data_IF_659699327029
#
_entry.id   IF_659699327029
#
_cell.length_a   1.000
_cell.length_b   1.000
_cell.length_c   1.000
_cell.angle_alpha   90.00
_cell.angle_beta   90.00
_cell.angle_gamma   90.00
#
_symmetry.space_group_name_H-M   'P 1'
#
loop_
_entity.id
_entity.type
_entity.pdbx_description
1 polymer ?
#
# COMPACT_ATOMS: atom_id res chain seq x y z
N UNK A 1 -48.59 18.27 -23.25
CA UNK A 1 -49.95 17.45 -22.45
C UNK A 1 -49.28 16.67 -21.38
N UNK A 2 -48.13 17.14 -20.52
CA UNK A 2 -48.05 15.92 -19.32
C UNK A 2 -47.34 17.04 -18.92
N UNK A 3 -48.37 17.25 -17.30
CA UNK A 3 -48.36 17.96 -16.53
C UNK A 3 -46.71 18.08 -15.57
N UNK A 4 -46.86 19.57 -14.91
CA UNK A 4 -45.89 19.75 -14.28
C UNK A 4 -46.06 20.48 -12.90
N UNK A 5 -46.77 19.15 -12.23
CA UNK A 5 -47.10 19.06 -10.49
C UNK A 5 -47.01 18.02 -9.65
N UNK A 6 -45.71 17.88 -9.29
CA UNK A 6 -45.41 17.18 -8.09
C UNK A 6 -44.11 17.35 -7.39
N UNK A 7 -44.18 18.90 -7.29
CA UNK A 7 -42.97 19.71 -6.20
C UNK A 7 -43.67 20.01 -4.83
N UNK A 8 -43.03 19.54 -3.40
CA UNK A 8 -43.80 20.28 -2.29
C UNK A 8 -45.32 19.66 -1.63
N UNK A 9 -44.62 18.76 -1.27
CA UNK A 9 -45.67 18.20 0.01
C UNK A 9 -44.93 17.58 0.96
N UNK A 10 -43.69 17.84 1.73
CA UNK A 10 -43.07 17.58 2.99
C UNK A 10 -43.78 18.13 3.71
N UNK A 11 -45.13 18.15 4.37
CA UNK A 11 -45.71 19.08 5.13
C UNK A 11 -45.81 17.96 6.61
N UNK A 12 -45.57 18.43 7.64
CA UNK A 12 -45.52 18.18 9.02
C UNK A 12 -46.66 17.58 9.28
N UNK A 13 -46.41 16.26 9.35
CA UNK A 13 -47.41 15.24 9.96
C UNK A 13 -47.10 13.57 9.77
N UNK A 14 -46.12 12.47 10.43
CA UNK A 14 -46.56 11.65 10.83
C UNK A 14 -45.61 11.32 11.54
N UNK A 15 -45.76 11.98 12.67
CA UNK A 15 -45.19 11.40 13.96
C UNK A 15 -45.91 9.89 14.52
N UNK A 16 -46.21 9.42 13.77
CA UNK A 16 -46.87 8.07 13.88
C UNK A 16 -45.58 7.37 15.13
N UNK A 17 -46.31 7.69 16.64
CA UNK A 17 -45.76 6.89 17.51
C UNK A 17 -44.71 5.59 17.24
N UNK A 18 -43.31 5.63 17.41
CA UNK A 18 -42.76 4.83 17.49
C UNK A 18 -43.18 3.77 19.08
N UNK A 19 -43.26 2.80 18.79
CA UNK A 19 -43.40 1.82 19.69
C UNK A 19 -42.10 2.02 20.52
N UNK A 20 -42.45 2.59 22.04
CA UNK A 20 -41.10 2.82 22.95
C UNK A 20 -40.75 1.48 23.42
N UNK A 21 -40.90 0.49 22.74
CA UNK A 21 -40.30 -0.74 23.25
C UNK A 21 -39.45 -1.39 22.42
N UNK A 22 -38.85 -0.80 20.65
CA UNK A 22 -37.83 -1.74 19.98
C UNK A 22 -36.47 -0.71 20.37
N UNK A 23 -35.57 -1.62 20.63
CA UNK A 23 -34.10 -1.56 20.80
C UNK A 23 -33.40 -1.43 19.40
N UNK A 24 -32.33 -0.22 18.92
CA UNK A 24 -32.27 -0.15 17.91
C UNK A 24 -30.65 -0.65 17.85
N UNK A 25 -30.10 -0.80 16.72
CA UNK A 25 -28.66 -1.04 17.20
C UNK A 25 -27.88 -0.76 15.94
N UNK A 26 -26.99 0.04 16.08
CA UNK A 26 -25.98 0.60 14.91
C UNK A 26 -25.06 -0.61 14.23
N UNK A 27 -24.88 -1.04 13.25
CA UNK A 27 -24.05 -1.76 12.78
C UNK A 27 -23.02 -1.40 11.75
N UNK A 28 -21.58 -1.24 11.49
CA UNK A 28 -20.84 -0.99 11.21
C UNK A 28 -20.85 -2.00 9.85
N UNK A 29 -20.62 -1.09 8.29
CA UNK A 29 -20.33 -2.19 7.04
C UNK A 29 -19.15 -2.76 7.47
N UNK A 30 -19.04 -4.50 6.88
CA UNK A 30 -17.74 -5.19 7.11
C UNK A 30 -16.60 -4.73 6.63
N UNK A 31 -16.48 -3.81 5.47
CA UNK A 31 -15.45 -3.32 4.49
C UNK A 31 -15.14 -2.00 4.75
N UNK A 32 -15.80 -1.53 6.19
CA UNK A 32 -15.02 -0.52 7.28
C UNK A 32 -13.95 -1.10 8.00
N UNK A 33 -12.67 -0.33 7.67
CA UNK A 33 -12.04 -0.58 8.75
C UNK A 33 -11.67 0.25 9.74
N UNK A 34 -11.24 -0.19 10.53
CA UNK A 34 -10.46 1.30 11.78
C UNK A 34 -9.48 0.60 12.34
N UNK A 35 -8.40 1.45 12.30
CA UNK A 35 -7.41 1.54 12.96
C UNK A 35 -7.17 1.95 13.80
N UNK A 36 -7.23 1.85 15.18
CA UNK A 36 -6.71 2.76 16.16
C UNK A 36 -5.73 3.32 16.19
N UNK A 37 -4.96 4.54 16.22
CA UNK A 37 -3.83 4.98 16.29
C UNK A 37 -3.65 5.68 17.96
N UNK A 38 -2.37 6.46 18.62
CA UNK A 38 -2.66 7.15 19.79
C UNK A 38 -3.53 8.14 19.84
N UNK A 39 -3.40 9.01 19.03
CA UNK A 39 -4.48 10.33 19.21
C UNK A 39 -5.73 10.35 18.69
N UNK A 40 -5.84 9.55 17.64
CA UNK A 40 -6.62 9.35 16.68
C UNK A 40 -7.15 8.42 15.89
N UNK A 41 -8.25 7.86 15.24
CA UNK A 41 -7.92 6.49 14.50
C UNK A 41 -8.32 7.21 13.06
N UNK A 42 -7.83 6.34 11.92
CA UNK A 42 -8.58 5.77 10.92
C UNK A 42 -9.25 5.01 10.17
N UNK A 43 -10.73 5.89 10.04
CA UNK A 43 -11.66 4.76 9.09
C UNK A 43 -11.34 4.80 7.58
N UNK A 44 -11.10 3.76 7.46
CA UNK A 44 -11.19 2.94 5.95
C UNK A 44 -12.27 2.56 5.55
N UNK A 45 -12.49 2.60 4.24
CA UNK A 45 -13.65 2.24 3.64
C UNK A 45 -13.41 1.18 2.28
N UNK A 46 -12.42 0.20 2.62
CA UNK A 46 -11.93 -0.88 1.92
C UNK A 46 -12.96 -0.77 0.47
N UNK A 47 -14.04 -0.93 0.54
CA UNK A 47 -14.56 -0.67 -0.71
C UNK A 47 -14.60 0.39 -1.48
N UNK A 48 -14.70 1.57 -1.37
CA UNK A 48 -14.85 2.70 -2.21
C UNK A 48 -13.18 3.33 -1.62
N UNK A 49 -12.10 2.58 -1.21
CA UNK A 49 -10.91 2.52 -1.38
C UNK A 49 -10.56 3.90 -0.52
N UNK A 50 -10.90 4.86 0.23
CA UNK A 50 -11.54 6.20 1.07
C UNK A 50 -11.04 5.91 2.76
N UNK A 51 -10.02 6.75 2.95
CA UNK A 51 -9.72 6.78 4.69
C UNK A 51 -9.60 8.24 5.20
N UNK A 52 -10.40 8.55 6.21
CA UNK A 52 -10.56 9.81 6.68
C UNK A 52 -10.14 9.33 8.18
N UNK A 53 -9.76 10.57 9.28
CA UNK A 53 -9.17 11.09 10.44
C UNK A 53 -9.83 11.29 10.79
N UNK A 54 -10.27 10.56 12.48
CA UNK A 54 -11.74 11.10 13.56
C UNK A 54 -10.80 10.96 14.80
N UNK A 55 -11.64 11.62 15.87
CA UNK A 55 -11.19 11.15 16.85
C UNK A 55 -11.45 9.79 17.59
N UNK A 56 -10.33 10.40 18.73
CA UNK A 56 -10.53 8.59 19.65
C UNK A 56 -12.25 8.43 20.32
N UNK A 57 -13.19 9.15 20.44
CA UNK A 57 -13.91 9.28 21.23
C UNK A 57 -14.84 8.64 20.11
N UNK A 58 -15.05 8.63 18.97
CA UNK A 58 -15.77 8.44 17.86
C UNK A 58 -15.85 6.79 17.99
N UNK A 59 -14.05 6.27 18.21
CA UNK A 59 -13.71 4.82 18.06
C UNK A 59 -14.48 4.17 19.55
N UNK A 60 -14.44 4.53 20.89
CA UNK A 60 -14.99 3.75 21.67
C UNK A 60 -16.66 4.12 21.73
N UNK A 61 -17.10 5.34 21.16
CA UNK A 61 -18.81 4.93 20.59
C UNK A 61 -18.75 3.89 19.66
N UNK A 62 -17.54 4.04 18.89
CA UNK A 62 -18.20 2.63 18.07
C UNK A 62 -18.14 1.29 18.78
N UNK A 63 -17.22 1.34 19.19
CA UNK A 63 -16.76 -0.19 20.58
C UNK A 63 -18.30 -0.25 21.07
N UNK A 64 -18.55 0.73 21.57
CA UNK A 64 -19.96 0.29 22.71
C UNK A 64 -21.08 -0.02 21.79
N UNK A 65 -21.65 0.67 20.82
CA UNK A 65 -22.16 0.30 19.51
C UNK A 65 -21.94 -1.46 18.84
N UNK A 66 -21.30 -1.93 19.37
CA UNK A 66 -20.78 -2.98 18.85
C UNK A 66 -21.14 -4.30 19.67
N UNK A 67 -21.63 -3.94 21.08
CA UNK A 67 -22.31 -4.53 22.32
C UNK A 67 -23.61 -4.00 22.92
N UNK A 68 -24.09 -2.97 22.21
CA UNK A 68 -25.19 -2.65 22.93
C UNK A 68 -26.16 -1.88 22.02
N UNK A 69 -27.69 -1.64 22.36
CA UNK A 69 -28.39 -0.81 21.57
C UNK A 69 -28.06 0.67 22.25
N UNK A 70 -28.69 1.65 21.02
CA UNK A 70 -28.32 3.09 20.68
C UNK A 70 -28.74 3.68 21.73
N UNK A 71 -30.14 3.19 22.27
CA UNK A 71 -30.71 3.71 23.64
C UNK A 71 -30.24 3.23 24.89
N UNK A 72 -29.41 2.10 24.64
CA UNK A 72 -28.54 1.49 26.14
C UNK A 72 -27.25 2.30 26.14
N UNK A 73 -26.86 2.45 24.94
CA UNK A 73 -25.11 3.43 24.86
C UNK A 73 -25.59 5.41 25.46
N UNK A 74 -26.31 6.02 24.85
CA UNK A 74 -27.32 6.80 25.02
C UNK A 74 -27.72 6.83 26.58
N UNK A 75 -28.25 6.13 27.62
CA UNK A 75 -28.13 6.29 29.23
C UNK A 75 -27.28 6.69 29.46
N UNK A 76 -26.16 6.34 29.47
CA UNK A 76 -24.54 6.27 29.99
C UNK A 76 -23.94 7.51 30.10
N UNK A 77 -24.43 8.32 29.01
CA UNK A 77 -24.23 9.72 28.65
C UNK A 77 -24.74 11.25 29.39
N UNK A 78 -24.36 12.20 29.78
CA UNK A 78 -25.12 13.44 30.05
C UNK A 78 -25.93 13.74 28.83
N UNK A 79 -26.98 14.55 29.67
CA UNK A 79 -28.05 14.96 28.42
C UNK A 79 -27.37 16.27 27.12
N UNK A 80 -26.11 16.83 27.45
CA UNK A 80 -25.11 17.70 26.49
C UNK A 80 -24.38 16.52 26.08
N UNK A 81 -23.93 15.58 26.14
CA UNK A 81 -22.84 14.47 25.57
C UNK A 81 -23.82 13.38 24.81
N UNK A 82 -25.38 13.08 25.00
CA UNK A 82 -26.42 12.75 24.00
C UNK A 82 -26.42 13.32 23.25
N UNK A 83 -26.40 14.66 22.72
CA UNK A 83 -26.39 15.33 21.88
C UNK A 83 -25.47 15.15 20.89
N UNK A 84 -24.05 15.18 21.30
CA UNK A 84 -22.57 14.84 20.30
C UNK A 84 -23.02 13.08 19.94
N UNK A 85 -23.22 12.58 20.83
CA UNK A 85 -23.08 11.15 20.78
C UNK A 85 -24.34 10.86 19.35
N UNK A 86 -25.58 11.14 19.03
CA UNK A 86 -26.67 11.33 18.34
C UNK A 86 -26.04 12.25 17.23
N UNK A 87 -25.50 13.09 17.00
CA UNK A 87 -24.76 13.69 15.88
C UNK A 87 -23.61 12.70 15.40
N UNK A 88 -22.80 12.40 15.91
CA UNK A 88 -21.68 10.66 15.49
C UNK A 88 -22.68 9.90 14.97
N UNK A 89 -23.30 9.48 15.69
CA UNK A 89 -24.38 8.03 14.80
C UNK A 89 -24.95 8.55 13.43
N UNK A 90 -25.91 10.29 13.52
CA UNK A 90 -26.19 10.81 12.35
C UNK A 90 -25.04 10.94 11.21
N UNK A 91 -23.78 11.19 11.79
CA UNK A 91 -22.36 11.37 10.57
C UNK A 91 -22.19 9.82 10.49
N UNK A 92 -21.97 8.73 10.74
CA UNK A 92 -21.69 7.62 10.43
C UNK A 92 -22.95 7.28 8.87
N UNK A 93 -23.94 7.37 9.64
CA UNK A 93 -25.36 7.28 8.68
C UNK A 93 -24.70 8.04 7.36
N UNK A 94 -24.95 8.94 7.68
CA UNK A 94 -24.95 10.23 6.19
C UNK A 94 -23.41 10.05 5.68
N UNK A 95 -22.21 9.34 5.93
CA UNK A 95 -21.48 8.13 5.43
C UNK A 95 -21.21 7.27 4.93
N UNK A 96 -22.36 6.44 5.27
CA UNK A 96 -22.59 5.26 4.51
C UNK A 96 -21.72 4.25 4.96
N UNK A 97 -21.52 4.79 6.70
CA UNK A 97 -20.38 3.87 7.32
C UNK A 97 -21.14 2.50 7.88
N UNK A 98 -22.54 2.63 7.90
CA UNK A 98 -23.45 1.17 8.51
C UNK A 98 -24.64 1.99 8.12
N UNK A 99 -25.34 0.90 9.19
CA UNK A 99 -26.74 1.12 8.98
C UNK A 99 -27.86 0.59 10.30
N UNK A 100 -28.68 1.04 10.45
CA UNK A 100 -29.45 0.96 11.89
C UNK A 100 -30.64 -0.29 11.85
N UNK A 101 -30.52 -1.09 12.30
CA UNK A 101 -31.21 -2.16 12.68
C UNK A 101 -32.11 -2.19 14.01
N UNK A 102 -33.29 -3.01 14.13
CA UNK A 102 -34.79 -3.20 15.51
C UNK A 102 -34.46 -4.57 15.55
N UNK A 103 -33.85 -4.96 16.45
CA UNK A 103 -34.36 -6.01 17.43
C UNK A 103 -32.91 -6.90 17.26
N UNK A 104 -32.88 -7.95 17.30
CA UNK A 104 -31.52 -8.61 17.44
C UNK A 104 -30.98 -9.27 15.98
N UNK A 105 -31.32 -8.28 14.67
CA UNK A 105 -30.81 -8.71 13.68
C UNK A 105 -29.50 -8.19 13.32
N UNK A 106 -28.85 -7.52 14.22
CA UNK A 106 -27.81 -7.26 14.01
C UNK A 106 -26.26 -8.74 14.02
N UNK A 107 -26.79 -9.76 14.49
CA UNK A 107 -26.36 -10.95 14.53
C UNK A 107 -25.83 -11.87 13.40
N UNK A 108 -26.72 -11.27 12.48
CA UNK A 108 -26.76 -11.73 11.22
C UNK A 108 -25.73 -10.90 10.13
N UNK A 109 -25.17 -9.94 10.64
CA UNK A 109 -24.02 -8.96 9.90
C UNK A 109 -22.69 -9.80 10.39
N UNK A 110 -22.21 -10.72 10.07
CA UNK A 110 -20.99 -10.68 10.52
C UNK A 110 -19.88 -9.80 10.02
N UNK A 111 -18.98 -9.72 10.95
CA UNK A 111 -17.73 -8.81 10.23
C UNK A 111 -16.78 -9.66 9.23
N UNK A 112 -16.16 -8.98 8.31
CA UNK A 112 -15.06 -9.15 7.55
C UNK A 112 -14.02 -9.68 8.02
N UNK A 113 -13.50 -11.52 7.97
CA UNK A 113 -12.64 -11.99 8.14
C UNK A 113 -11.38 -11.07 7.38
N UNK A 114 -10.50 -10.73 8.85
CA UNK A 114 -9.47 -10.08 8.17
C UNK A 114 -8.26 -11.58 7.28
N UNK A 115 -8.56 -12.08 7.63
CA UNK A 115 -7.54 -13.24 6.65
C UNK A 115 -7.08 -13.47 5.50
N UNK A 116 -5.89 -13.10 5.33
CA UNK A 116 -4.86 -12.95 3.78
C UNK A 116 -4.96 -14.33 3.30
N UNK A 117 -5.39 -14.51 1.87
CA UNK A 117 -5.49 -15.62 1.28
C UNK A 117 -5.00 -14.97 -0.03
N UNK A 118 -3.61 -15.84 -0.20
CA UNK A 118 -2.99 -16.02 -1.49
C UNK A 118 -2.25 -17.54 -1.93
N UNK A 119 -2.32 -17.32 -2.87
CA UNK A 119 -1.73 -19.24 -3.13
C UNK A 119 -0.23 -18.65 -4.06
N UNK A 120 0.10 -17.44 -4.35
CA UNK A 120 1.01 -17.98 -5.18
C UNK A 120 2.50 -17.79 -3.63
N UNK A 121 3.35 -18.11 -4.12
CA UNK A 121 4.53 -18.75 -3.46
C UNK A 121 5.78 -16.76 -3.47
N UNK A 122 5.70 -16.68 -4.96
CA UNK A 122 6.08 -15.56 -4.66
C UNK A 122 5.12 -14.44 -5.99
N UNK A 123 4.83 -13.23 -5.58
CA UNK A 123 4.08 -12.14 -6.29
C UNK A 123 4.48 -11.30 -7.29
N UNK A 124 6.02 -11.10 -7.22
CA UNK A 124 6.42 -9.77 -7.64
C UNK A 124 7.97 -10.51 -7.24
N UNK A 125 8.89 -10.26 -8.33
CA UNK A 125 10.32 -10.05 -8.13
C UNK A 125 10.80 -8.53 -9.08
N UNK A 126 11.67 -8.36 -8.37
CA UNK A 126 12.36 -6.68 -8.47
C UNK A 126 13.93 -7.33 -9.24
N UNK A 127 14.34 -6.42 -10.15
CA UNK A 127 15.88 -7.36 -10.65
C UNK A 127 16.67 -6.05 -11.14
N UNK A 128 17.87 -5.44 -10.59
CA UNK A 128 18.51 -4.65 -11.24
C UNK A 128 19.42 -5.16 -12.21
N UNK A 129 19.67 -4.40 -13.41
CA UNK A 129 20.66 -4.98 -14.14
C UNK A 129 21.06 -4.02 -14.78
N UNK A 130 22.12 -4.43 -15.54
CA UNK A 130 23.01 -3.32 -16.45
C UNK A 130 22.76 -2.44 -18.02
N UNK A 131 22.14 -4.44 -18.45
CA UNK A 131 21.41 -3.99 -19.68
C UNK A 131 20.09 -4.80 -19.43
N UNK A 132 19.30 -5.25 -20.15
CA UNK A 132 18.53 -5.60 -20.18
C UNK A 132 18.37 -7.00 -21.02
N UNK A 133 18.77 -7.73 -19.75
CA UNK A 133 18.99 -8.83 -20.24
C UNK A 133 19.30 -10.00 -18.52
N UNK A 134 18.78 -11.43 -18.40
CA UNK A 134 18.86 -11.91 -17.75
C UNK A 134 18.81 -13.52 -18.35
N UNK A 135 19.41 -14.31 -16.83
CA UNK A 135 19.66 -15.51 -17.05
C UNK A 135 18.52 -16.68 -18.20
N UNK A 136 18.82 -17.57 -18.30
CA UNK A 136 17.70 -18.19 -18.41
C UNK A 136 17.00 -19.10 -17.42
N UNK A 137 17.94 -19.53 -16.54
CA UNK A 137 17.59 -20.05 -15.42
C UNK A 137 16.75 -19.36 -14.47
N UNK A 138 16.84 -17.95 -14.58
CA UNK A 138 15.87 -16.96 -14.21
C UNK A 138 14.34 -16.85 -14.93
N UNK A 139 14.56 -16.58 -16.23
CA UNK A 139 13.06 -17.02 -16.66
C UNK A 139 12.25 -17.94 -16.51
N UNK A 140 12.86 -19.47 -16.39
CA UNK A 140 12.42 -20.53 -15.92
C UNK A 140 12.22 -20.83 -14.33
N UNK A 141 12.91 -19.93 -13.44
CA UNK A 141 12.29 -19.68 -12.14
C UNK A 141 11.28 -19.03 -12.15
N UNK A 142 10.56 -17.94 -12.58
CA UNK A 142 9.85 -17.08 -12.90
C UNK A 142 8.45 -18.33 -13.39
N UNK A 143 8.79 -19.02 -14.37
CA UNK A 143 8.17 -19.94 -14.74
C UNK A 143 7.23 -20.75 -13.94
N UNK A 144 8.55 -21.22 -13.18
CA UNK A 144 8.28 -23.03 -12.43
C UNK A 144 7.59 -22.10 -10.91
N UNK A 145 7.72 -20.62 -10.56
CA UNK A 145 7.37 -19.97 -9.32
C UNK A 145 5.43 -19.37 -9.61
N UNK A 146 5.15 -19.22 -10.85
CA UNK A 146 4.48 -19.23 -11.36
C UNK A 146 4.36 -17.20 -11.02
N UNK A 147 5.67 -16.37 -10.97
CA UNK A 147 5.98 -15.18 -10.55
C UNK A 147 4.81 -14.45 -11.89
N UNK A 148 4.35 -13.26 -10.99
CA UNK A 148 3.34 -12.35 -11.82
C UNK A 148 3.85 -11.26 -12.48
N UNK A 149 4.44 -10.83 -11.45
CA UNK A 149 4.73 -9.33 -11.95
C UNK A 149 6.39 -9.23 -11.87
N UNK A 150 7.13 -8.29 -12.50
CA UNK A 150 8.38 -8.29 -12.82
C UNK A 150 8.55 -6.29 -13.02
N UNK A 151 9.35 -6.68 -12.24
CA UNK A 151 9.92 -4.72 -11.91
C UNK A 151 11.32 -4.89 -12.29
N UNK A 152 11.69 -4.30 -13.16
CA UNK A 152 13.04 -4.37 -14.02
C UNK A 152 13.79 -3.02 -13.51
N UNK A 153 14.85 -2.96 -12.91
CA UNK A 153 15.58 -1.56 -13.04
C UNK A 153 16.74 -2.02 -13.88
N UNK A 154 16.57 -1.27 -15.29
CA UNK A 154 18.19 -1.11 -16.02
C UNK A 154 18.55 -0.12 -16.25
N UNK A 155 19.76 0.00 -16.02
CA UNK A 155 20.61 0.96 -15.81
C UNK A 155 20.97 2.24 -17.58
N UNK A 156 20.95 1.23 -18.49
CA UNK A 156 21.60 1.80 -19.64
C UNK A 156 19.97 2.16 -20.22
N UNK A 157 20.24 2.69 -21.67
CA UNK A 157 19.25 2.80 -22.38
C UNK A 157 18.44 1.79 -22.88
N UNK A 158 17.25 1.65 -23.95
CA UNK A 158 17.00 0.62 -24.02
C UNK A 158 15.96 0.92 -25.18
N UNK A 159 16.39 -0.14 -26.52
CA UNK A 159 15.65 0.61 -27.83
C UNK A 159 14.29 -0.16 -27.83
N UNK A 160 13.32 0.12 -28.68
CA UNK A 160 11.87 -0.40 -28.41
C UNK A 160 12.29 -2.10 -29.23
N UNK A 161 13.20 -2.45 -29.94
CA UNK A 161 13.04 -4.00 -29.98
C UNK A 161 13.88 -4.86 -29.11
N UNK A 162 14.49 -4.03 -28.20
CA UNK A 162 14.93 -5.14 -26.61
C UNK A 162 14.01 -4.97 -25.85
N UNK A 163 13.31 -4.20 -25.66
CA UNK A 163 12.13 -4.28 -24.98
C UNK A 163 10.81 -5.42 -25.44
N UNK A 164 10.50 -5.36 -27.09
CA UNK A 164 9.68 -6.19 -27.36
C UNK A 164 10.25 -7.89 -27.63
N UNK A 165 11.47 -8.13 -27.49
CA UNK A 165 12.28 -9.23 -27.67
C UNK A 165 12.66 -9.66 -25.63
N UNK A 166 12.32 -8.75 -24.78
CA UNK A 166 12.59 -8.97 -23.69
C UNK A 166 11.12 -9.66 -22.99
N UNK A 167 9.91 -8.62 -23.69
CA UNK A 167 8.42 -8.75 -23.45
C UNK A 167 8.30 -10.80 -23.98
N UNK A 168 8.59 -10.75 -24.99
CA UNK A 168 8.45 -12.59 -25.73
C UNK A 168 9.15 -13.22 -24.69
N UNK A 169 10.12 -13.37 -23.69
CA UNK A 169 11.03 -14.17 -23.83
C UNK A 169 9.83 -14.99 -22.20
N UNK A 170 9.06 -13.89 -22.13
CA UNK A 170 7.93 -14.53 -20.96
C UNK A 170 6.34 -15.32 -21.71
N UNK A 171 6.71 -15.46 -23.01
CA UNK A 171 5.24 -16.05 -23.78
C UNK A 171 4.64 -17.12 -22.99
N UNK A 172 5.68 -18.11 -22.60
CA UNK A 172 5.52 -19.41 -21.83
C UNK A 172 5.39 -19.34 -20.43
N UNK A 173 5.18 -18.35 -19.90
CA UNK A 173 5.12 -17.98 -18.53
C UNK A 173 3.81 -17.29 -17.78
N UNK A 174 3.80 -17.23 -16.54
CA UNK A 174 2.70 -16.87 -15.78
C UNK A 174 3.16 -15.26 -15.85
N UNK A 175 3.86 -14.56 -16.22
CA UNK A 175 3.97 -12.94 -16.07
C UNK A 175 3.00 -12.59 -16.85
N UNK A 176 2.23 -11.75 -15.90
CA UNK A 176 0.96 -10.59 -16.46
C UNK A 176 1.70 -9.20 -16.55
N UNK A 177 2.30 -8.64 -15.41
CA UNK A 177 2.71 -7.60 -15.74
C UNK A 177 4.62 -7.03 -15.43
N UNK A 178 4.94 -6.48 -16.02
CA UNK A 178 6.13 -5.92 -16.53
C UNK A 178 6.61 -4.68 -16.80
N UNK A 179 7.08 -3.81 -15.13
CA UNK A 179 7.58 -2.27 -15.03
C UNK A 179 9.25 -2.28 -15.33
N UNK A 180 9.30 -1.21 -16.05
CA UNK A 180 10.78 -0.90 -16.50
C UNK A 180 10.94 0.44 -16.06
N UNK A 181 12.17 0.45 -15.78
CA UNK A 181 12.99 1.92 -15.41
C UNK A 181 14.41 1.89 -16.36
N UNK A 182 14.40 2.36 -17.07
CA UNK A 182 15.41 2.77 -18.12
C UNK A 182 16.21 4.30 -17.69
N UNK A 183 17.22 4.21 -18.57
CA UNK A 183 17.95 5.90 -18.72
C UNK A 183 17.33 6.42 -19.79
N UNK A 184 17.25 7.79 -20.04
CA UNK A 184 16.72 8.56 -20.69
C UNK A 184 17.58 8.42 -22.33
N UNK A 185 17.28 7.72 -23.39
CA UNK A 185 17.65 8.12 -24.89
C UNK A 185 17.12 9.37 -25.94
N UNK A 186 17.52 9.95 -27.04
CA UNK A 186 17.02 10.61 -27.90
C UNK A 186 16.33 10.09 -28.90
N UNK A 187 16.41 8.27 -28.37
CA UNK A 187 15.19 7.51 -29.47
C UNK A 187 13.98 7.45 -29.01
N UNK A 188 13.40 8.12 -27.74
CA UNK A 188 12.11 7.87 -27.24
C UNK A 188 11.45 9.13 -27.62
N UNK A 189 10.43 8.55 -28.86
CA UNK A 189 9.38 9.32 -29.81
C UNK A 189 8.50 8.68 -29.53
N UNK A 190 7.42 9.34 -29.91
CA UNK A 190 6.13 8.59 -30.88
C UNK A 190 6.32 6.83 -31.41
N UNK A 191 7.22 6.86 -32.23
CA UNK A 191 7.14 5.61 -32.78
C UNK A 191 8.15 4.44 -32.00
N UNK A 192 9.23 5.04 -31.16
CA UNK A 192 9.35 4.12 -29.84
C UNK A 192 7.59 3.60 -29.27
N UNK A 193 7.42 4.24 -28.48
CA UNK A 193 5.92 3.95 -28.19
C UNK A 193 4.98 2.97 -28.34
N UNK A 194 4.77 3.59 -29.91
CA UNK A 194 4.06 2.72 -30.88
C UNK A 194 4.49 1.53 -30.82
N UNK A 195 5.49 1.24 -31.03
CA UNK A 195 5.84 0.26 -31.62
C UNK A 195 5.76 -0.81 -29.98
N UNK A 196 5.74 -0.20 -28.62
CA UNK A 196 6.29 -1.26 -27.50
C UNK A 196 4.36 -1.24 -27.65
N UNK A 197 3.64 -0.60 -27.94
CA UNK A 197 1.69 -0.36 -27.68
C UNK A 197 1.35 -1.64 -28.79
N UNK A 198 1.75 -1.59 -30.04
CA UNK A 198 1.73 -2.54 -30.89
C UNK A 198 2.05 -4.20 -30.70
N UNK A 199 3.32 -4.35 -29.88
CA UNK A 199 3.81 -5.57 -30.02
C UNK A 199 4.72 -6.32 -28.95
N UNK A 200 4.13 -5.67 -27.81
CA UNK A 200 3.68 -6.30 -26.52
C UNK A 200 2.68 -5.84 -25.73
N UNK A 201 2.60 -7.12 -24.68
CA UNK A 201 1.22 -7.16 -23.73
C UNK A 201 1.23 -6.93 -22.31
N UNK A 202 2.68 -7.20 -21.68
CA UNK A 202 2.58 -7.14 -20.44
C UNK A 202 2.73 -6.10 -20.04
N UNK A 203 3.85 -5.34 -20.33
CA UNK A 203 4.16 -4.12 -19.80
C UNK A 203 2.70 -3.17 -19.75
N UNK A 204 3.00 -2.48 -18.41
CA UNK A 204 2.14 -1.67 -17.85
C UNK A 204 2.53 -0.77 -17.62
N UNK A 205 3.88 -0.26 -17.19
CA UNK A 205 4.08 1.11 -17.09
C UNK A 205 5.64 0.96 -17.35
N UNK A 206 6.28 2.32 -18.22
CA UNK A 206 7.76 2.76 -18.73
C UNK A 206 8.24 3.63 -17.49
N UNK A 207 9.35 3.65 -17.15
CA UNK A 207 9.60 4.87 -16.12
C UNK A 207 10.99 5.25 -17.45
N UNK A 208 11.13 6.15 -17.47
CA UNK A 208 12.48 7.11 -17.71
C UNK A 208 12.85 8.03 -16.87
N UNK A 209 14.46 7.89 -16.86
CA UNK A 209 14.95 8.99 -15.96
C UNK A 209 16.29 9.55 -16.32
N UNK A 210 16.37 10.33 -15.72
CA UNK A 210 17.48 11.98 -16.45
C UNK A 210 17.22 12.22 -18.15
N UNK A 211 15.55 12.94 -17.58
CA UNK A 211 15.03 13.24 -19.32
C UNK A 211 15.26 15.06 -19.41
N UNK A 212 16.22 14.84 -20.17
CA UNK A 212 16.29 16.27 -20.72
C UNK A 212 15.08 17.00 -20.88
N UNK A 213 14.55 16.25 -21.82
CA UNK A 213 12.70 16.86 -22.42
C UNK A 213 12.17 15.71 -21.91
N UNK A 214 10.55 16.07 -21.83
CA UNK A 214 9.20 15.22 -21.76
C UNK A 214 8.64 15.33 -23.58
N UNK A 215 9.26 13.61 -24.39
CA UNK A 215 9.45 13.48 -25.55
C UNK A 215 8.06 13.60 -25.91
N UNK A 216 6.88 13.33 -25.42
CA UNK A 216 5.46 13.48 -26.17
C UNK A 216 4.23 14.64 -25.15
N UNK A 217 3.86 14.64 -26.09
CA UNK A 217 1.94 15.56 -25.79
C UNK A 217 1.43 14.74 -24.97
N UNK A 218 0.54 15.63 -23.38
CA UNK A 218 0.05 14.33 -23.17
C UNK A 218 -1.32 13.86 -23.83
N UNK A 219 -1.55 13.45 -24.53
CA UNK A 219 -2.67 13.82 -25.76
C UNK A 219 -2.12 11.90 -26.07
N UNK A 220 -1.59 11.63 -25.28
CA UNK A 220 -1.62 9.79 -26.18
C UNK A 220 -1.83 8.61 -25.26
N UNK A 221 -2.56 8.10 -25.65
CA UNK A 221 -3.90 7.12 -25.22
C UNK A 221 -2.80 5.77 -25.57
N UNK A 222 -1.78 5.37 -24.66
CA UNK A 222 -1.44 3.79 -25.23
C UNK A 222 -1.70 3.35 -23.69
N UNK A 223 -1.55 1.95 -24.13
CA UNK A 223 -2.39 0.64 -22.87
C UNK A 223 -1.64 0.82 -21.37
N UNK A 224 -0.09 1.41 -21.68
CA UNK A 224 0.79 1.61 -20.32
C UNK A 224 0.92 2.87 -19.75
N UNK A 225 0.95 3.21 -18.94
CA UNK A 225 1.79 4.92 -18.18
C UNK A 225 3.32 4.78 -18.76
N UNK A 226 2.85 6.09 -18.88
CA UNK A 226 4.36 6.57 -19.26
C UNK A 226 5.29 7.79 -17.95
N UNK A 227 6.21 7.32 -17.08
CA UNK A 227 6.71 8.45 -16.76
C UNK A 227 8.39 9.24 -16.99
N UNK A 228 8.42 10.19 -17.19
CA UNK A 228 9.64 10.90 -17.10
C UNK A 228 9.89 11.58 -16.17
N UNK A 229 11.24 11.42 -15.49
CA UNK A 229 11.98 11.64 -14.41
C UNK A 229 13.39 12.66 -15.01
N UNK A 230 13.28 13.90 -14.29
CA UNK A 230 14.63 14.89 -14.43
C UNK A 230 15.60 14.69 -13.60
N UNK A 231 15.45 13.82 -12.34
CA UNK A 231 16.18 13.57 -11.28
C UNK A 231 16.67 12.06 -11.88
N UNK A 232 18.38 11.94 -11.55
CA UNK A 232 18.48 10.13 -11.40
C UNK A 232 17.91 9.30 -10.38
N UNK A 233 17.71 8.08 -10.89
CA UNK A 233 16.93 7.40 -10.36
C UNK A 233 17.69 6.09 -9.72
N UNK A 234 17.49 6.04 -8.44
CA UNK A 234 18.35 4.47 -8.15
C UNK A 234 17.23 3.49 -6.95
N UNK A 235 17.59 2.41 -7.04
CA UNK A 235 16.69 2.07 -5.71
C UNK A 235 16.85 2.35 -3.95
N UNK A 236 18.14 3.22 -4.72
CA UNK A 236 18.17 4.03 -3.01
C UNK A 236 17.12 4.98 -2.55
N UNK A 237 15.86 5.40 -4.32
CA UNK A 237 15.20 6.33 -4.04
C UNK A 237 13.97 5.72 -3.29
N UNK A 238 13.69 4.59 -3.40
CA UNK A 238 12.67 3.65 -2.86
C UNK A 238 11.93 3.93 -0.85
N UNK A 239 10.73 3.84 -0.46
CA UNK A 239 10.90 3.95 0.70
C UNK A 239 10.68 5.32 1.33
N UNK A 240 10.28 6.52 0.85
CA UNK A 240 9.79 7.31 1.40
C UNK A 240 7.97 7.17 1.76
N UNK A 241 7.53 7.51 2.94
CA UNK A 241 6.69 7.58 3.53
C UNK A 241 5.70 8.86 3.36
N UNK A 242 5.10 9.23 2.41
CA UNK A 242 3.89 9.96 1.62
C UNK A 242 2.42 9.61 2.14
N UNK A 243 1.63 10.53 2.03
CA UNK A 243 0.10 10.52 2.35
C UNK A 243 -0.55 10.28 0.77
N UNK A 244 0.37 10.94 -0.06
CA UNK A 244 0.15 10.50 -1.34
C UNK A 244 0.31 9.09 -1.66
N UNK A 245 1.16 8.51 -1.25
CA UNK A 245 1.37 7.07 -1.45
C UNK A 245 0.57 5.93 -0.47
N UNK A 246 -0.41 6.13 -0.06
CA UNK A 246 -1.32 5.65 1.63
C UNK A 246 -1.93 4.38 0.03
N UNK A 247 -2.30 3.36 0.59
CA UNK A 247 -3.17 2.82 -0.28
C UNK A 247 -4.09 2.18 1.04
N UNK A 248 -5.36 2.23 0.39
CA UNK A 248 -6.34 1.78 1.02
C UNK A 248 -7.26 0.73 0.72
N UNK A 249 -6.74 -0.62 -0.27
CA UNK A 249 -7.70 -0.98 -1.45
C UNK A 249 -7.48 -2.10 -0.38
N UNK A 250 -8.97 -2.55 -0.37
CA UNK A 250 -9.09 -4.35 0.65
C UNK A 250 -8.09 -5.07 0.42
N UNK A 251 -7.29 -6.11 -0.62
CA UNK A 251 -6.08 -6.49 -0.58
C UNK A 251 -4.38 -6.13 0.10
N UNK A 252 -4.70 -4.96 -0.12
CA UNK A 252 -3.29 -4.10 0.61
C UNK A 252 -3.76 -4.23 2.05
N UNK A 253 -4.38 -3.67 2.69
CA UNK A 253 -4.95 -3.82 3.87
C UNK A 253 -5.13 -4.77 4.59
N UNK A 254 -5.50 -6.24 4.15
CA UNK A 254 -5.63 -7.24 4.58
C UNK A 254 -3.91 -8.02 4.43
N UNK A 255 -3.22 -7.64 3.44
CA UNK A 255 -2.21 -8.26 3.74
C UNK A 255 -0.98 -7.64 4.77
N UNK A 256 -1.30 -5.82 5.07
CA UNK A 256 -0.08 -5.39 5.78
C UNK A 256 -0.93 -5.72 7.43
N UNK A 257 -2.31 -6.08 7.34
CA UNK A 257 -2.57 -6.36 8.86
C UNK A 257 -1.47 -8.03 9.15
N UNK A 258 -2.01 -8.75 8.22
CA UNK A 258 -1.59 -9.65 8.51
C UNK A 258 0.50 -10.08 8.27
N UNK A 259 0.72 -9.53 7.52
CA UNK A 259 2.65 -9.43 6.93
C UNK A 259 3.15 -8.25 6.64
N UNK A 260 4.31 -8.40 6.26
CA UNK A 260 4.96 -6.75 5.81
C UNK A 260 4.32 -6.16 4.45
N UNK A 261 4.19 -4.95 4.40
CA UNK A 261 3.17 -4.34 3.73
C UNK A 261 4.24 -3.93 2.36
N UNK A 262 5.62 -4.34 2.42
CA UNK A 262 6.25 -4.21 1.21
C UNK A 262 6.90 -5.43 0.58
N UNK A 263 7.59 -6.41 2.10
CA UNK A 263 8.73 -7.51 1.66
C UNK A 263 7.36 -8.79 1.34
N UNK A 264 6.32 -8.77 1.85
CA UNK A 264 5.43 -9.88 1.51
C UNK A 264 5.79 -10.34 0.37
N UNK A 265 5.99 -12.17 0.11
CA UNK A 265 6.27 -12.84 -1.18
C UNK A 265 7.04 -11.83 -2.08
N UNK A 266 7.71 -11.11 -1.84
CA UNK A 266 9.00 -10.13 -2.81
C UNK A 266 10.08 -10.87 -2.85
N UNK A 267 10.56 -11.04 -3.95
CA UNK A 267 12.24 -10.62 -4.12
C UNK A 267 12.74 -10.03 -5.07
N UNK A 268 13.96 -9.56 -4.73
CA UNK A 268 14.88 -8.89 -5.01
C UNK A 268 15.93 -9.14 -5.57
N UNK A 269 16.91 -8.87 -7.20
CA UNK A 269 17.93 -9.44 -7.48
C UNK A 269 18.82 -8.00 -7.63
N UNK A 270 19.85 -7.55 -6.78
CA UNK A 270 20.78 -6.45 -6.94
C UNK A 270 21.59 -6.75 -8.11
N UNK A 271 22.46 -5.56 -8.95
CA UNK A 271 23.08 -5.44 -10.25
C UNK A 271 24.34 -6.34 -9.50
N UNK A 272 24.82 -7.38 -8.69
CA UNK A 272 25.39 -8.33 -8.70
C UNK A 272 25.36 -9.31 -8.90
N UNK A 273 23.77 -9.46 -9.06
CA UNK A 273 23.17 -10.86 -9.01
C UNK A 273 22.57 -11.22 -7.62
N UNK A 274 23.15 -10.50 -6.08
CA UNK A 274 22.49 -11.23 -5.03
C UNK A 274 21.38 -11.24 -4.77
N UNK A 275 20.49 -12.11 -4.50
CA UNK A 275 19.01 -12.52 -4.37
C UNK A 275 19.18 -12.20 -2.90
N UNK A 276 17.96 -11.61 -2.41
CA UNK A 276 17.26 -10.55 -1.31
C UNK A 276 15.93 -10.48 -1.10
N UNK A 277 15.35 -9.65 0.05
CA UNK A 277 14.02 -9.33 -0.27
C UNK A 277 13.87 -7.99 -0.84
N UNK A 278 14.65 -7.91 -0.99
CA UNK A 278 14.49 -6.20 -1.98
C UNK A 278 15.66 -5.97 -2.69
N UNK A 279 15.85 -5.32 -3.72
CA UNK A 279 17.20 -4.59 -4.32
C UNK A 279 18.50 -4.24 -3.07
N UNK A 280 17.89 -3.39 -2.24
CA UNK A 280 18.45 -2.51 -1.69
C UNK A 280 18.58 -3.15 -0.04
N UNK A 281 18.04 -3.92 0.26
CA UNK A 281 18.30 -5.24 1.40
C UNK A 281 19.80 -5.54 1.54
N UNK A 282 20.06 -5.18 3.31
CA UNK A 282 21.62 -5.23 3.21
C UNK A 282 21.78 -7.45 3.16
N UNK A 283 21.08 -7.81 3.48
CA UNK A 283 21.06 -9.26 3.52
C UNK A 283 20.82 -9.80 2.05
N UNK A 284 21.72 -11.25 1.77
CA UNK A 284 21.72 -11.64 0.57
C UNK A 284 21.58 -13.48 0.74
N UNK A 285 20.91 -14.24 0.03
CA UNK A 285 20.32 -15.64 0.38
C UNK A 285 20.89 -16.17 -0.89
N UNK A 286 22.03 -15.59 -1.48
CA UNK A 286 22.25 -16.39 -2.74
C UNK A 286 22.57 -15.77 -3.88
N UNK A 287 23.20 -16.06 -4.94
CA UNK A 287 23.37 -15.41 -6.35
C UNK A 287 22.90 -16.48 -7.58
N UNK A 288 22.42 -15.57 -8.44
CA UNK A 288 21.18 -15.78 -9.18
C UNK A 288 21.89 -16.97 -10.51
N UNK A 289 23.20 -16.47 -11.09
CA UNK A 289 24.56 -17.09 -11.29
C UNK A 289 24.66 -18.98 -10.94
N UNK A 290 24.61 -19.07 -9.51
CA UNK A 290 24.85 -19.99 -8.98
C UNK A 290 23.91 -20.88 -8.28
N UNK A 291 22.47 -20.28 -7.77
CA UNK A 291 21.38 -21.39 -7.42
C UNK A 291 20.00 -20.48 -8.02
N UNK A 292 18.90 -21.17 -8.01
CA UNK A 292 17.50 -20.70 -8.74
C UNK A 292 16.90 -20.47 -7.28
N UNK A 293 15.40 -19.98 -7.60
CA UNK A 293 15.16 -18.95 -7.10
C UNK A 293 14.24 -19.84 -5.93
N UNK A 294 13.53 -21.36 -6.66
CA UNK A 294 13.52 -22.53 -5.74
C UNK A 294 14.52 -22.87 -4.44
N UNK A 295 15.31 -22.78 -4.64
CA UNK A 295 17.06 -23.04 -4.14
C UNK A 295 16.93 -22.00 -2.83
N UNK A 296 16.43 -21.06 -3.25
CA UNK A 296 16.43 -20.34 -2.06
C UNK A 296 15.49 -19.83 -1.34
N UNK A 297 14.27 -20.43 -1.86
CA UNK A 297 13.41 -20.41 -0.72
C UNK A 297 12.90 -21.87 -0.08
N UNK A 298 13.78 -22.48 -0.03
CA UNK A 298 13.49 -23.69 0.45
C UNK A 298 14.74 -23.77 1.64
N UNK A 299 15.29 -22.43 2.03
CA UNK A 299 16.49 -21.99 2.92
C UNK A 299 15.08 -21.45 4.55
N UNK A 300 14.38 -21.18 3.63
CA UNK A 300 13.44 -20.18 4.89
C UNK A 300 13.52 -18.93 5.71
N UNK A 301 14.81 -18.65 5.02
CA UNK A 301 15.68 -17.05 5.16
C UNK A 301 14.65 -15.94 5.29
N UNK A 302 14.82 -16.15 3.49
CA UNK A 302 13.86 -14.81 2.95
C UNK A 302 12.52 -14.65 3.59
N UNK A 303 11.89 -15.65 4.28
CA UNK A 303 10.98 -15.35 4.70
C UNK A 303 10.71 -14.47 6.39
N UNK A 304 11.96 -14.51 6.63
CA UNK A 304 12.12 -13.85 8.20
C UNK A 304 11.31 -12.72 8.16
N UNK A 305 11.35 -11.83 7.35
CA UNK A 305 10.72 -10.14 7.10
C UNK A 305 9.00 -10.07 6.89
N UNK A 306 8.34 -11.53 5.88
CA UNK A 306 7.63 -11.70 5.67
C UNK A 306 6.20 -10.87 6.12
N UNK A 307 6.34 -11.98 7.77
CA UNK A 307 5.55 -11.82 9.11
C UNK A 307 5.34 -10.76 10.04
N UNK A 308 6.65 -10.09 9.60
CA UNK A 308 6.93 -8.82 10.12
C UNK A 308 5.37 -7.70 9.92
N UNK A 309 4.41 -7.22 10.94
CA UNK A 309 3.56 -6.65 10.25
C UNK A 309 3.57 -5.25 11.21
N UNK A 310 3.42 -4.09 11.24
CA UNK A 310 3.46 -2.67 11.79
C UNK A 310 3.25 -2.76 13.42
N UNK A 311 2.34 -3.48 13.60
CA UNK A 311 2.06 -3.93 14.42
C UNK A 311 3.39 -4.22 15.53
N UNK A 312 4.51 -4.84 15.54
CA UNK A 312 5.26 -4.95 16.02
C UNK A 312 6.64 -4.08 15.85
N UNK A 313 6.36 -3.00 14.70
CA UNK A 313 7.31 -2.18 14.63
C UNK A 313 7.18 -0.95 15.27
N UNK A 314 8.41 -0.86 16.06
CA UNK A 314 8.22 0.87 17.42
C UNK A 314 8.34 1.66 16.40
N UNK A 315 6.94 2.55 17.59
CA UNK A 315 6.59 4.12 16.99
C UNK A 315 5.09 3.74 16.39
N UNK A 316 5.38 2.49 14.94
CA UNK A 316 4.36 2.45 13.73
C UNK A 316 3.36 1.77 14.61
N UNK A 317 3.22 1.06 15.56
CA UNK A 317 2.33 0.10 16.21
C UNK A 317 1.36 1.10 16.81
N UNK A 318 1.49 2.19 17.13
CA UNK A 318 0.56 3.39 17.44
C UNK A 318 0.00 4.28 16.27
N UNK A 319 0.89 3.59 15.22
CA UNK A 319 0.35 4.76 13.99
C UNK A 319 -1.18 4.63 13.78
N UNK A 320 -1.89 5.46 13.30
CA UNK A 320 -3.35 5.53 12.53
C UNK A 320 -3.51 4.63 11.40
N UNK A 321 -2.02 5.04 10.53
CA UNK A 321 -2.11 5.11 9.20
C UNK A 321 -1.14 3.47 8.88
N UNK A 322 -0.79 2.94 10.03
CA UNK A 322 -0.12 1.45 9.62
C UNK A 322 -0.41 0.30 8.59
N UNK A 323 -1.92 0.29 8.71
CA UNK A 323 -2.65 -0.81 7.56
C UNK A 323 -2.47 -0.09 6.28
N UNK A 324 -2.30 1.41 5.99
CA UNK A 324 -2.44 1.82 4.83
C UNK A 324 -1.33 2.09 4.24
N UNK A 325 0.10 2.56 5.14
CA UNK A 325 1.05 2.62 4.88
C UNK A 325 2.10 1.56 4.30
N UNK A 326 2.92 1.95 3.32
CA UNK A 326 4.21 0.90 3.02
C UNK A 326 5.31 0.85 3.60
N UNK A 327 5.81 -0.32 4.27
CA UNK A 327 6.93 -0.77 5.44
C UNK A 327 8.10 -1.25 4.35
N UNK A 328 8.59 -0.14 4.28
CA UNK A 328 10.46 -0.21 4.04
C UNK A 328 11.27 -0.61 5.16
N UNK A 329 11.64 -2.10 5.37
CA UNK A 329 12.36 -2.90 6.14
C UNK A 329 14.38 -2.24 5.37
N UNK A 330 14.63 -1.97 4.10
CA UNK A 330 15.40 -1.98 3.51
C UNK A 330 16.21 -0.56 4.42
N UNK A 331 15.43 0.21 4.77
CA UNK A 331 16.31 1.69 5.04
C UNK A 331 15.23 1.66 6.41
N UNK A 332 15.88 1.54 7.67
CA UNK A 332 15.48 1.76 8.91
C UNK A 332 16.39 2.59 9.60
N UNK A 333 15.71 3.14 11.01
CA UNK A 333 16.13 3.93 11.43
C UNK A 333 17.76 3.32 12.93
N UNK A 334 17.44 1.76 12.49
CA UNK A 334 18.49 0.90 13.25
C UNK A 334 18.60 1.26 14.37
N UNK A 335 17.65 1.72 15.61
CA UNK A 335 17.59 1.94 16.80
C UNK A 335 17.07 0.85 17.34
N UNK A 336 16.51 -0.21 17.28
CA UNK A 336 15.62 -1.33 17.70
C UNK A 336 15.74 -2.86 16.91
N UNK A 337 15.28 -3.58 17.73
CA UNK A 337 15.51 -4.89 17.54
C UNK A 337 14.99 -6.17 18.50
N UNK A 338 14.25 -6.69 17.60
CA UNK A 338 13.63 -7.70 18.69
C UNK A 338 14.45 -9.45 19.14
N UNK A 339 13.96 -9.84 19.94
CA UNK A 339 14.40 -11.21 20.69
C UNK A 339 15.36 -11.58 19.40
N UNK A 340 14.53 -11.91 18.24
CA UNK A 340 14.83 -12.56 17.28
C UNK A 340 16.38 -11.86 16.40
N UNK A 341 16.62 -10.88 16.62
CA UNK A 341 17.92 -9.92 16.02
C UNK A 341 16.62 -8.97 14.64
N UNK A 342 15.73 -9.26 14.73
CA UNK A 342 15.46 -8.62 13.50
C UNK A 342 15.11 -6.80 13.69
N UNK A 343 15.41 -6.42 12.76
CA UNK A 343 14.97 -4.66 12.83
C UNK A 343 13.31 -4.04 13.07
N UNK A 344 13.47 -3.86 14.30
CA UNK A 344 11.93 -3.54 14.36
C UNK A 344 11.70 -1.99 14.19
N UNK A 345 12.52 -1.43 14.24
CA UNK A 345 12.93 0.28 14.09
C UNK A 345 11.88 0.43 13.30
N UNK A 346 11.47 2.07 13.12
CA UNK A 346 10.75 2.58 12.17
C UNK A 346 11.33 2.62 10.94
N UNK A 347 10.77 2.96 9.71
CA UNK A 347 11.43 3.14 8.37
C UNK A 347 11.98 4.67 8.78
N UNK A 348 13.33 5.04 8.13
CA UNK A 348 13.95 6.01 8.21
C UNK A 348 14.03 7.23 7.74
N UNK A 349 12.77 6.82 5.96
CA UNK A 349 12.19 7.89 5.23
C UNK A 349 10.86 8.51 6.23
N UNK A 350 10.27 7.57 7.02
CA UNK A 350 8.78 8.02 7.25
C UNK A 350 9.44 9.04 8.23
N UNK A 351 8.49 10.51 8.08
CA UNK A 351 8.29 12.06 9.11
C UNK A 351 7.50 11.97 9.98
N UNK A 352 6.55 11.19 9.56
CA UNK A 352 5.41 11.52 10.68
C UNK A 352 5.68 10.79 12.27
N UNK A 353 4.60 11.66 13.32
CA UNK A 353 5.01 11.11 14.50
C UNK A 353 3.45 11.14 15.07
N UNK A 354 2.96 9.86 14.90
CA UNK A 354 1.35 9.58 15.66
C UNK A 354 1.39 10.16 16.96
N UNK A 355 1.93 10.79 18.00
CA UNK A 355 2.11 11.33 19.76
C UNK A 355 2.04 12.79 19.31
N UNK A 356 2.03 13.67 18.07
CA UNK A 356 2.42 14.67 17.64
C UNK A 356 1.25 14.94 16.32
N UNK A 357 0.90 14.22 15.82
CA UNK A 357 0.28 14.28 14.84
C UNK A 357 0.62 14.87 13.35
N UNK A 358 2.08 15.17 13.67
CA UNK A 358 2.83 15.86 12.99
C UNK A 358 3.57 15.41 11.63
N UNK A 359 4.15 16.42 10.38
CA UNK A 359 4.91 15.64 9.48
C UNK A 359 6.46 16.19 9.79
N UNK A 360 7.43 15.89 9.95
CA UNK A 360 8.78 16.75 9.54
C UNK A 360 9.38 16.08 8.68
N UNK A 361 10.51 16.29 8.07
CA UNK A 361 11.54 16.59 7.00
C UNK A 361 12.63 15.16 7.51
N UNK A 362 12.14 14.14 7.34
CA UNK A 362 12.97 13.14 7.81
C UNK A 362 14.43 13.01 8.02
N UNK A 363 14.79 13.77 6.52
CA UNK A 363 16.20 13.79 6.35
C UNK A 363 17.30 14.89 7.44
N UNK A 364 15.93 15.51 8.19
CA UNK A 364 16.69 17.03 9.19
C UNK A 364 16.72 16.68 10.47
N UNK A 365 16.36 14.96 11.00
CA UNK A 365 16.01 15.03 12.01
C UNK A 365 17.98 14.39 12.76
N UNK A 366 17.94 14.93 13.85
CA UNK A 366 19.20 14.25 14.19
C UNK A 366 19.27 13.18 14.81
N UNK A 367 17.79 12.27 15.45
CA UNK A 367 17.96 11.09 15.57
C UNK A 367 18.39 10.38 14.52
N UNK A 368 18.43 10.36 13.22
CA UNK A 368 18.09 9.59 12.12
C UNK A 368 19.74 9.86 11.23
N UNK A 369 20.81 10.76 12.32
CA UNK A 369 21.94 10.61 11.54
C UNK A 369 22.51 9.97 11.18
N UNK A 370 22.82 9.13 12.50
CA UNK A 370 23.48 7.63 12.58
C UNK A 370 22.96 6.57 11.29
N UNK A 371 22.14 6.63 11.17
CA UNK A 371 21.50 5.72 10.02
C UNK A 371 21.80 6.30 9.00
N UNK A 372 21.57 7.31 8.46
CA UNK A 372 21.69 8.15 7.18
C UNK A 372 23.33 8.16 6.58
N UNK A 373 24.17 8.01 7.75
CA UNK A 373 25.38 7.90 7.41
C UNK A 373 25.97 6.68 7.33
N UNK A 374 25.16 5.53 7.95
CA UNK A 374 25.42 3.80 7.24
C UNK A 374 24.71 3.67 5.97
N UNK A 375 23.33 4.39 5.68
CA UNK A 375 23.22 4.18 4.08
C UNK A 375 23.83 5.28 3.13
N UNK A 376 24.69 5.98 3.75
CA UNK A 376 25.32 7.03 2.65
C UNK A 376 24.30 7.71 2.60
N UNK A 377 23.22 8.84 2.53
CA UNK A 377 22.07 9.33 2.76
C UNK A 377 22.69 10.75 3.21
N UNK A 378 24.10 11.21 3.26
CA UNK A 378 24.19 12.31 3.87
C UNK A 378 24.16 13.35 2.66
N UNK A 379 24.08 13.24 1.39
CA UNK A 379 24.07 14.50 0.04
C UNK A 379 22.57 14.70 0.16
N UNK A 380 21.91 13.47 0.43
CA UNK A 380 20.38 13.75 -0.03
C UNK A 380 19.67 14.84 0.99
N UNK A 381 20.34 14.84 2.16
CA UNK A 381 20.02 16.04 3.05
C UNK A 381 20.33 17.24 2.99
N UNK A 382 21.16 17.52 2.11
CA UNK A 382 21.57 18.84 1.67
C UNK A 382 21.09 19.35 0.14
N UNK A 383 20.38 18.79 -0.34
CA UNK A 383 19.87 18.98 -1.47
C UNK A 383 18.39 19.59 -1.74
N UNK A 384 18.70 20.96 -0.86
CA UNK A 384 17.47 21.71 -0.53
C UNK A 384 17.50 23.07 -1.01
#
# INVERSE_FOLDING_TARGET
MFDVSDRLFITHKTIQTIDQTTMRFFNLYSDIYITKGYNRILISDLGRSISKLYPLELYELIEELKSASIESVLENYDPGSKIIIQEYIGYLLEREYGFITEGDWDKNFLPLSYEYHDYQQISNLFIEVEKLEIPESLVQSIANLRIRHLVVFCRSTISSQELIDFDKVFDNTALEGLELYSAYSTELNADFFQNIHDYTQRIYHLVFYQCEETPLSPDTNYRFTLDFKKDPLSIHSCGKVNVDYFNTNMPKVLEAINHNSCLHKKLGIDRNGNIKNCPAMPQSFGNINKMTLEEVLQQGAVQQYWNMTKDEITVCKDCEFRNVCTDCRAFTERSDYNESGLDVSKPLKCGYDPYSNEWSEWSLNPLKELAMTYYGFEKLAQEK
#
